data_IF_673313704331
#
_entry.id   IF_673313704331
#
_cell.length_a   1.000
_cell.length_b   1.000
_cell.length_c   1.000
_cell.angle_alpha   90.00
_cell.angle_beta   90.00
_cell.angle_gamma   90.00
#
_symmetry.space_group_name_H-M   'P 1'
#
loop_
_entity.id
_entity.type
_entity.pdbx_description
1 polymer ?
#
# COMPACT_ATOMS: atom_id res chain seq x y z
N UNK A 1 -42.70 -1.03 -14.75
CA UNK A 1 -41.72 -1.18 -15.73
C UNK A 1 -40.75 -0.08 -15.25
N UNK A 2 -39.38 0.12 -14.34
CA UNK A 2 -38.35 1.09 -14.51
C UNK A 2 -37.66 0.11 -13.44
N UNK A 3 -37.13 -0.17 -13.73
CA UNK A 3 -35.57 -1.11 -12.72
C UNK A 3 -35.02 -1.12 -14.44
N UNK A 4 -33.21 -0.91 -14.35
CA UNK A 4 -32.31 -1.79 -14.91
C UNK A 4 -31.70 -0.01 -15.99
N UNK A 5 -31.31 0.62 -15.50
CA UNK A 5 -29.91 1.90 -16.13
C UNK A 5 -29.01 2.30 -15.63
N UNK A 6 -29.00 2.02 -14.18
CA UNK A 6 -27.87 3.01 -13.38
C UNK A 6 -26.61 2.30 -12.55
N UNK A 7 -26.49 0.69 -13.17
CA UNK A 7 -25.35 -0.18 -12.63
C UNK A 7 -24.44 -0.53 -13.37
N UNK A 8 -23.76 0.72 -14.75
CA UNK A 8 -22.66 0.19 -15.64
C UNK A 8 -22.06 0.89 -16.54
N UNK A 9 -22.03 1.92 -15.20
CA UNK A 9 -20.93 3.19 -15.68
C UNK A 9 -20.32 3.82 -14.37
N UNK A 10 -19.66 2.05 -14.14
CA UNK A 10 -18.33 2.70 -12.87
C UNK A 10 -17.66 1.58 -13.16
N UNK A 11 -17.02 0.33 -13.60
CA UNK A 11 -16.00 -0.37 -14.22
C UNK A 11 -14.91 -0.13 -15.13
N UNK A 12 -15.63 0.83 -16.05
CA UNK A 12 -14.76 0.55 -17.08
C UNK A 12 -14.03 2.00 -17.21
N UNK A 13 -13.96 2.73 -16.14
CA UNK A 13 -13.06 3.78 -15.63
C UNK A 13 -11.61 3.44 -15.22
N UNK A 14 -11.95 2.30 -13.82
CA UNK A 14 -10.88 1.99 -13.53
C UNK A 14 -9.83 0.85 -14.52
N UNK A 15 -10.33 0.37 -15.40
CA UNK A 15 -9.46 -0.50 -16.87
C UNK A 15 -8.70 0.89 -17.38
N UNK A 16 -9.11 1.95 -17.68
CA UNK A 16 -8.42 3.01 -18.14
C UNK A 16 -7.58 3.70 -17.88
N UNK A 17 -7.71 3.69 -16.29
CA UNK A 17 -6.72 4.28 -15.46
C UNK A 17 -5.29 3.77 -15.20
N UNK A 18 -5.63 2.42 -15.96
CA UNK A 18 -4.13 1.66 -15.78
C UNK A 18 -3.10 1.47 -16.83
N UNK A 19 -3.74 2.19 -18.31
CA UNK A 19 -3.30 2.33 -19.31
C UNK A 19 -1.71 2.71 -19.63
N UNK A 20 -1.14 3.70 -18.94
CA UNK A 20 0.24 3.97 -18.58
C UNK A 20 1.10 3.52 -17.49
N UNK A 21 0.63 2.13 -16.65
CA UNK A 21 1.39 1.73 -15.67
C UNK A 21 2.72 1.21 -15.46
N UNK A 22 3.94 2.68 -15.39
CA UNK A 22 5.57 2.28 -15.85
C UNK A 22 5.92 1.47 -14.74
N UNK A 23 6.06 -0.20 -15.47
CA UNK A 23 6.58 -1.21 -14.69
C UNK A 23 8.28 -0.63 -14.34
N UNK A 24 8.50 -1.41 -13.24
CA UNK A 24 9.55 -0.75 -12.56
C UNK A 24 10.27 -2.80 -11.87
N UNK A 25 11.62 -2.68 -12.36
CA UNK A 25 11.95 -3.99 -11.23
C UNK A 25 12.43 -3.69 -9.75
N UNK A 26 12.07 -4.66 -9.04
CA UNK A 26 12.82 -4.16 -7.63
C UNK A 26 14.01 -3.75 -7.32
N UNK A 27 15.65 -3.88 -8.30
CA UNK A 27 16.51 -2.86 -7.87
C UNK A 27 16.06 -1.63 -8.60
N UNK A 28 15.19 -1.61 -9.61
CA UNK A 28 14.88 0.21 -10.20
C UNK A 28 14.26 0.71 -8.74
N UNK A 29 13.29 0.05 -8.47
CA UNK A 29 12.47 0.49 -7.32
C UNK A 29 13.72 0.62 -6.27
N UNK A 30 14.54 0.24 -5.92
CA UNK A 30 15.12 0.66 -4.39
C UNK A 30 16.32 1.98 -4.87
N UNK A 31 16.84 2.12 -6.31
CA UNK A 31 17.64 2.68 -6.77
C UNK A 31 16.53 4.33 -6.46
N UNK A 32 15.23 4.35 -6.58
CA UNK A 32 14.35 5.20 -6.53
C UNK A 32 14.18 5.81 -5.47
N UNK A 33 13.71 4.89 -4.57
CA UNK A 33 13.38 5.42 -3.21
C UNK A 33 14.56 5.91 -2.49
N UNK A 34 15.94 5.10 -2.79
CA UNK A 34 16.99 5.88 -1.91
C UNK A 34 17.41 6.98 -2.31
N UNK A 35 16.50 8.09 -3.73
CA UNK A 35 16.58 9.10 -4.06
C UNK A 35 15.19 10.13 -3.75
N UNK A 36 14.01 9.52 -2.89
CA UNK A 36 13.19 10.12 -2.80
C UNK A 36 12.52 10.75 -1.35
N UNK A 37 11.99 11.55 -1.26
CA UNK A 37 11.79 12.04 -0.14
C UNK A 37 10.10 11.22 0.36
N UNK A 38 9.68 11.13 -0.70
CA UNK A 38 8.38 10.09 -0.32
C UNK A 38 8.67 8.82 -0.27
N UNK A 39 7.93 8.15 0.57
CA UNK A 39 8.03 6.52 0.84
C UNK A 39 6.60 6.05 -0.39
N UNK A 40 7.64 5.21 -1.00
CA UNK A 40 6.45 4.30 -2.18
C UNK A 40 6.88 2.87 -1.34
N UNK A 41 5.20 2.26 -2.25
CA UNK A 41 5.43 0.57 -1.69
C UNK A 41 5.91 0.36 -3.45
N UNK A 42 6.28 -0.82 -3.32
CA UNK A 42 6.71 -1.72 -4.72
C UNK A 42 5.48 -2.91 -4.72
N UNK A 43 4.96 -3.15 -5.44
CA UNK A 43 4.03 -4.07 -5.66
C UNK A 43 3.69 -4.51 -7.37
N UNK A 44 4.20 -6.01 -7.46
CA UNK A 44 4.19 -6.20 -8.63
C UNK A 44 4.62 -5.60 -9.89
N UNK A 45 5.57 -5.15 -9.82
CA UNK A 45 5.93 -4.27 -10.69
C UNK A 45 5.64 -2.50 -10.59
N UNK A 46 4.83 -2.23 -10.00
CA UNK A 46 4.43 -0.76 -9.74
C UNK A 46 4.53 -0.23 -8.46
N UNK A 47 4.72 1.07 -8.57
CA UNK A 47 5.33 1.91 -7.26
C UNK A 47 3.97 2.68 -7.21
N UNK A 48 3.42 2.63 -6.02
CA UNK A 48 2.40 3.24 -5.59
C UNK A 48 2.86 4.64 -4.28
N UNK A 49 2.70 5.23 -3.97
CA UNK A 49 2.94 6.50 -2.95
C UNK A 49 2.73 5.72 -2.07
N UNK A 50 3.41 5.47 -0.76
CA UNK A 50 2.69 5.32 0.66
C UNK A 50 1.54 6.32 1.38
N UNK A 51 0.37 5.85 2.06
CA UNK A 51 -0.16 6.61 2.94
C UNK A 51 0.71 7.15 3.81
N UNK A 52 0.55 8.27 4.25
CA UNK A 52 1.00 8.87 5.37
C UNK A 52 0.61 8.67 6.60
N UNK A 53 1.62 8.82 7.60
CA UNK A 53 0.62 8.38 8.87
C UNK A 53 0.60 9.45 10.03
N UNK A 54 -0.78 9.46 10.39
CA UNK A 54 -0.59 10.94 11.36
C UNK A 54 -0.63 10.04 13.01
N UNK A 55 -0.22 10.90 14.08
CA UNK A 55 0.58 10.87 14.97
C UNK A 55 -0.43 9.75 15.76
N UNK A 56 -1.70 9.92 15.74
CA UNK A 56 -2.78 8.87 16.67
C UNK A 56 -2.58 7.14 15.67
N UNK A 57 -2.44 7.14 14.39
CA UNK A 57 -1.83 6.13 13.63
C UNK A 57 -0.50 5.45 14.37
N UNK A 58 0.47 6.10 14.55
CA UNK A 58 1.61 6.10 15.26
C UNK A 58 1.79 5.68 16.40
N UNK A 59 0.60 6.06 17.27
CA UNK A 59 0.36 5.76 18.67
C UNK A 59 -0.17 4.58 18.94
N UNK A 60 -0.58 4.36 17.94
CA UNK A 60 -2.04 3.01 17.97
C UNK A 60 -1.32 1.85 17.13
N UNK A 61 -0.33 1.81 16.01
CA UNK A 61 0.83 1.18 15.59
C UNK A 61 1.27 0.42 16.68
N UNK A 62 2.13 2.02 17.16
CA UNK A 62 3.34 1.13 18.12
C UNK A 62 2.86 0.54 19.72
N UNK A 63 1.53 0.82 19.93
CA UNK A 63 0.65 0.22 21.18
C UNK A 63 0.75 -1.57 20.38
N UNK A 64 0.24 -1.47 19.34
CA UNK A 64 -0.01 -3.09 18.72
C UNK A 64 1.36 -3.41 18.84
N UNK A 65 2.38 -2.90 17.96
CA UNK A 65 3.51 -3.41 18.12
C UNK A 65 4.18 -4.19 18.69
N UNK A 66 3.99 -3.36 20.11
CA UNK A 66 5.00 -3.26 21.96
C UNK A 66 4.05 -4.96 22.35
N UNK A 67 2.48 -4.86 22.09
CA UNK A 67 1.74 -5.52 22.41
C UNK A 67 2.31 -7.30 22.09
N UNK A 68 2.18 -7.41 20.32
CA UNK A 68 2.11 -8.21 19.87
C UNK A 68 4.35 -8.39 19.98
N UNK A 69 5.17 -8.32 20.35
CA UNK A 69 6.51 -8.04 20.36
C UNK A 69 6.35 -8.87 22.31
N UNK A 70 6.19 -8.43 22.72
CA UNK A 70 5.30 -8.82 24.09
C UNK A 70 4.94 -10.66 24.28
N UNK A 71 4.26 -10.47 23.29
CA UNK A 71 3.44 -12.00 23.18
C UNK A 71 4.30 -12.88 22.62
N UNK A 72 5.20 -12.49 21.47
CA UNK A 72 6.01 -13.74 20.73
C UNK A 72 7.52 -14.02 21.38
N UNK A 73 7.74 -13.11 22.66
CA UNK A 73 8.98 -13.04 23.80
C UNK A 73 8.98 -14.35 23.75
N UNK A 74 10.82 -15.14 23.42
CA UNK A 74 11.38 -16.45 23.62
C UNK A 74 10.84 -17.41 22.64
N UNK A 75 9.78 -17.19 21.61
CA UNK A 75 9.57 -18.02 20.89
C UNK A 75 10.10 -17.72 18.93
N UNK A 76 9.58 -18.51 18.31
CA UNK A 76 10.17 -18.66 17.49
C UNK A 76 9.95 -17.56 16.11
N UNK A 77 9.16 -17.10 16.32
CA UNK A 77 8.25 -15.64 15.56
C UNK A 77 8.75 -13.93 16.18
N UNK A 78 8.93 -13.35 14.91
CA UNK A 78 9.78 -12.27 15.20
C UNK A 78 8.34 -11.12 14.98
N UNK A 79 8.63 -10.02 15.34
CA UNK A 79 7.78 -8.85 15.24
C UNK A 79 8.47 -7.83 15.16
#
# INVERSE_FOLDING_TARGET
>A
MWLTRLARLSLASWDTLRLRARRYTAEGYVALEEKSDVRHEFFEGEIFAMAGANIVHNILAGNLYIALRQSVRGKKCRV
#
